data_IF_043056807287
#
_entry.id   IF_043056807287
#
_cell.length_a   1.000
_cell.length_b   1.000
_cell.length_c   1.000
_cell.angle_alpha   90.00
_cell.angle_beta   90.00
_cell.angle_gamma   90.00
#
_symmetry.space_group_name_H-M   'P 1'
#
loop_
_entity.id
_entity.type
_entity.pdbx_description
1 polymer ?
#
# COMPACT_ATOMS: atom_id res chain seq x y z
N UNK A 1 -1.27 0.01 -29.70
CA UNK A 1 -1.23 -0.86 -28.62
C UNK A 1 -0.27 -0.07 -27.57
N UNK A 2 -0.64 0.77 -26.95
CA UNK A 2 -0.26 1.51 -25.26
C UNK A 2 0.20 0.39 -24.60
N UNK A 3 1.36 0.07 -24.42
CA UNK A 3 1.77 -1.14 -23.22
C UNK A 3 1.63 -0.22 -22.03
N UNK A 4 0.70 -0.38 -20.83
CA UNK A 4 0.58 1.00 -20.17
C UNK A 4 1.22 0.10 -19.30
N UNK A 5 2.55 0.98 -18.43
CA UNK A 5 3.67 0.89 -17.49
C UNK A 5 3.37 1.32 -16.39
N UNK A 6 2.74 0.95 -15.20
CA UNK A 6 2.77 1.25 -14.05
C UNK A 6 4.08 1.84 -13.28
N UNK A 7 5.39 1.07 -13.74
CA UNK A 7 6.28 1.79 -12.84
C UNK A 7 7.02 2.93 -13.08
N UNK A 8 6.58 3.30 -14.58
CA UNK A 8 6.65 4.90 -15.09
C UNK A 8 6.13 6.17 -13.79
N UNK A 9 4.87 6.14 -13.56
CA UNK A 9 3.98 6.54 -12.96
C UNK A 9 4.07 6.01 -11.22
N UNK A 10 4.71 5.34 -10.52
CA UNK A 10 4.82 5.18 -9.75
C UNK A 10 5.94 5.27 -8.68
N UNK A 11 5.98 5.74 -7.32
CA UNK A 11 7.75 5.82 -6.64
C UNK A 11 8.38 4.63 -6.64
N UNK A 12 7.98 3.45 -6.42
CA UNK A 12 8.46 2.23 -6.62
C UNK A 12 7.66 0.98 -7.18
N UNK A 13 8.62 0.20 -7.97
CA UNK A 13 7.57 -0.88 -8.73
C UNK A 13 8.39 -1.57 -8.30
N UNK A 14 8.15 -2.80 -8.02
CA UNK A 14 8.60 -4.20 -7.70
C UNK A 14 7.99 -5.25 -8.96
N UNK A 15 8.80 -6.02 -9.73
CA UNK A 15 8.12 -7.09 -10.70
C UNK A 15 7.88 -8.75 -9.97
N UNK A 16 7.84 -8.70 -8.49
CA UNK A 16 7.65 -9.65 -7.70
C UNK A 16 7.53 -9.00 -6.30
N UNK A 17 6.95 -10.35 -5.22
CA UNK A 17 7.42 -9.47 -3.93
C UNK A 17 8.07 -9.46 -3.22
N UNK A 18 9.30 -10.99 -3.62
CA UNK A 18 10.83 -10.50 -3.14
C UNK A 18 11.78 -9.24 -3.54
N UNK A 19 11.27 -8.47 -4.41
CA UNK A 19 12.14 -7.24 -4.60
C UNK A 19 11.53 -6.41 -3.55
N UNK A 20 10.18 -6.35 -3.37
CA UNK A 20 9.77 -5.88 -2.18
C UNK A 20 10.43 -5.52 -0.88
N UNK A 21 10.27 -7.42 -0.91
CA UNK A 21 11.34 -7.68 0.72
C UNK A 21 12.26 -7.14 0.90
N UNK A 22 13.53 -7.58 -0.56
CA UNK A 22 14.49 -6.99 -0.40
C UNK A 22 14.70 -5.68 -0.49
N UNK A 23 14.25 -4.65 -1.10
CA UNK A 23 13.82 -3.07 -0.45
C UNK A 23 13.74 -2.65 0.83
N UNK A 24 12.40 -3.53 1.25
CA UNK A 24 12.08 -3.39 2.98
C UNK A 24 13.39 -3.44 3.82
N UNK A 25 14.14 -4.52 3.89
CA UNK A 25 14.88 -4.83 4.39
C UNK A 25 16.50 -3.90 4.36
N UNK A 26 16.66 -3.87 2.78
CA UNK A 26 17.66 -3.10 2.61
C UNK A 26 17.66 -1.53 3.31
N UNK A 27 16.32 -0.54 3.96
CA UNK A 27 16.06 -0.04 4.42
C UNK A 27 16.59 0.09 5.97
N UNK A 28 17.01 -0.93 6.47
CA UNK A 28 17.30 -1.09 7.63
C UNK A 28 16.54 -0.50 8.75
N UNK A 29 15.17 -0.90 9.03
CA UNK A 29 14.33 0.33 9.90
C UNK A 29 14.84 -0.79 10.95
N UNK A 30 14.67 0.17 11.92
CA UNK A 30 14.38 -0.26 13.55
C UNK A 30 13.62 -1.22 13.83
N UNK A 31 12.72 -1.91 14.86
CA UNK A 31 11.22 -2.50 15.63
C UNK A 31 10.20 -1.24 15.17
N UNK A 32 9.74 -1.10 13.77
CA UNK A 32 9.17 -0.35 13.28
C UNK A 32 7.31 -0.72 13.52
N UNK A 33 6.56 -0.04 14.82
CA UNK A 33 5.42 -0.48 15.04
C UNK A 33 4.59 0.70 14.63
N UNK A 34 3.43 0.24 14.73
CA UNK A 34 2.00 1.36 14.15
C UNK A 34 1.65 1.84 15.71
N UNK A 35 2.23 3.08 15.89
CA UNK A 35 2.05 3.62 17.05
C UNK A 35 0.80 4.74 17.31
N UNK A 36 0.29 5.11 18.01
CA UNK A 36 -1.36 6.02 18.39
C UNK A 36 -0.12 7.37 18.00
N UNK A 37 -0.83 8.28 18.09
CA UNK A 37 0.01 10.12 17.63
C UNK A 37 -0.61 10.20 16.50
N UNK A 38 0.12 11.70 16.35
CA UNK A 38 -0.16 12.84 15.41
C UNK A 38 1.21 11.95 14.21
N UNK A 39 0.67 12.16 12.60
CA UNK A 39 2.15 11.60 11.70
C UNK A 39 3.35 12.56 12.32
N UNK A 40 3.05 13.79 11.93
CA UNK A 40 4.24 14.75 12.30
C UNK A 40 5.15 14.19 13.77
N UNK A 41 4.44 14.00 14.78
CA UNK A 41 5.35 13.70 16.09
C UNK A 41 5.85 12.87 16.23
N UNK A 42 5.34 11.63 15.10
CA UNK A 42 5.65 10.20 14.87
C UNK A 42 7.06 10.56 14.03
N UNK A 43 7.08 11.63 13.26
CA UNK A 43 8.28 11.75 12.34
C UNK A 43 9.38 12.45 13.16
N UNK A 44 9.15 13.24 13.96
CA UNK A 44 10.06 13.96 14.55
C UNK A 44 11.23 12.75 14.81
N UNK A 45 10.71 11.55 15.04
CA UNK A 45 11.71 10.53 15.78
C UNK A 45 12.55 10.27 14.80
N UNK A 46 11.83 10.30 13.70
CA UNK A 46 12.80 9.10 12.16
C UNK A 46 13.66 10.20 11.20
N UNK A 47 13.13 11.59 11.22
CA UNK A 47 13.57 12.80 10.64
C UNK A 47 15.02 12.69 9.93
N UNK A 48 16.35 12.58 10.69
CA UNK A 48 17.60 12.18 10.62
C UNK A 48 17.87 10.84 10.64
N UNK A 49 17.05 10.07 10.15
CA UNK A 49 17.22 8.31 9.86
C UNK A 49 17.78 8.25 8.08
N UNK A 50 18.79 7.40 8.24
CA UNK A 50 18.77 6.85 6.53
C UNK A 50 17.92 6.79 5.54
N UNK A 51 17.08 5.67 6.35
CA UNK A 51 15.79 5.11 5.50
C UNK A 51 14.88 6.33 5.33
N UNK A 52 14.61 7.64 5.98
CA UNK A 52 13.83 8.38 5.96
C UNK A 52 14.07 9.39 4.65
N UNK A 53 15.72 9.35 4.72
CA UNK A 53 16.24 10.28 3.34
C UNK A 53 16.56 9.65 2.42
N UNK A 54 16.54 8.28 2.54
CA UNK A 54 16.80 7.58 0.96
C UNK A 54 15.28 7.26 0.83
N UNK A 55 14.03 7.11 1.15
CA UNK A 55 12.55 7.53 1.21
C UNK A 55 12.27 8.83 0.28
N UNK A 56 12.99 10.10 1.14
CA UNK A 56 12.59 11.08 0.43
C UNK A 56 13.39 11.63 -1.06
N UNK A 57 14.59 10.75 -1.14
CA UNK A 57 15.86 11.03 -2.14
C UNK A 57 14.82 10.03 -3.83
N UNK A 58 14.31 8.91 -2.93
CA UNK A 58 13.38 7.79 -4.32
C UNK A 58 12.19 8.76 -4.61
N UNK A 59 11.49 9.19 -3.92
CA UNK A 59 10.08 10.57 -4.22
C UNK A 59 10.56 11.09 -4.82
N UNK A 60 11.75 12.42 -5.02
CA UNK A 60 12.13 13.64 -5.10
C UNK A 60 12.89 13.03 -6.64
N UNK A 61 13.71 11.98 -6.98
CA UNK A 61 14.06 11.61 -8.17
C UNK A 61 13.13 11.13 -9.31
N UNK A 62 11.64 10.62 -8.75
CA UNK A 62 10.67 10.24 -10.13
C UNK A 62 10.30 11.57 -10.12
N UNK A 63 10.10 12.82 -9.54
CA UNK A 63 9.98 14.02 -9.99
C UNK A 63 8.08 13.79 -10.96
N UNK A 64 7.68 12.80 -9.77
CA UNK A 64 5.96 12.39 -10.17
C UNK A 64 5.01 14.12 -9.42
N UNK A 65 5.72 14.21 -8.48
CA UNK A 65 4.95 15.14 -7.36
C UNK A 65 5.85 16.58 -7.00
N UNK A 66 5.04 17.90 -7.39
CA UNK A 66 5.86 18.90 -7.21
C UNK A 66 6.16 19.28 -5.61
N UNK A 67 6.15 18.73 -5.17
CA UNK A 67 6.39 19.18 -3.45
C UNK A 67 6.97 18.02 -2.97
N UNK A 68 8.27 18.54 -1.95
CA UNK A 68 9.13 17.98 -0.98
C UNK A 68 8.10 16.84 -0.52
N UNK A 69 8.12 15.61 -0.26
CA UNK A 69 7.72 14.80 0.48
C UNK A 69 7.56 15.18 2.05
N UNK A 70 6.21 15.49 2.90
CA UNK A 70 6.04 15.82 3.92
C UNK A 70 6.77 14.25 5.04
N UNK A 71 7.43 14.92 6.61
CA UNK A 71 7.63 13.49 7.16
C UNK A 71 6.35 12.75 7.90
N UNK A 72 5.40 13.51 7.32
CA UNK A 72 4.04 12.41 8.01
C UNK A 72 3.89 11.92 6.74
N UNK A 73 4.13 11.94 5.72
CA UNK A 73 3.96 10.69 4.64
C UNK A 73 4.91 9.48 4.71
N UNK A 74 5.95 10.50 5.27
CA UNK A 74 6.92 8.79 5.50
C UNK A 74 6.74 8.06 6.67
N UNK A 75 6.37 8.82 7.42
CA UNK A 75 5.36 7.50 8.72
C UNK A 75 4.24 6.80 8.02
N UNK A 76 3.33 7.23 7.46
CA UNK A 76 2.16 6.54 6.32
C UNK A 76 2.75 5.67 5.66
N UNK A 77 3.86 5.83 5.04
CA UNK A 77 4.31 4.79 4.24
C UNK A 77 5.34 3.54 5.06
N UNK A 78 5.57 3.72 6.03
CA UNK A 78 6.41 3.04 6.57
C UNK A 78 5.41 2.06 7.76
N UNK A 79 3.98 2.59 7.84
CA UNK A 79 2.93 1.69 8.36
C UNK A 79 2.72 1.13 7.47
N UNK A 80 2.35 1.24 5.93
CA UNK A 80 1.55 0.64 4.83
C UNK A 80 2.56 -0.20 4.79
N UNK A 81 3.89 -0.40 4.45
CA UNK A 81 5.03 -1.26 4.03
C UNK A 81 4.98 -2.33 5.24
N UNK A 82 4.83 -2.05 6.25
CA UNK A 82 4.12 -3.14 7.78
C UNK A 82 3.59 -3.76 7.49
N UNK A 83 2.08 -3.41 7.09
CA UNK A 83 1.08 -3.98 6.68
C UNK A 83 1.26 -4.75 5.60
N UNK A 84 1.79 -4.09 4.15
CA UNK A 84 1.94 -5.28 3.14
C UNK A 84 3.15 -6.09 3.54
N UNK A 85 4.08 -5.73 4.09
CA UNK A 85 5.03 -7.33 4.85
C UNK A 85 3.88 -8.13 5.36
N UNK A 86 3.45 -7.90 6.48
CA UNK A 86 2.69 -8.85 6.54
C UNK A 86 1.61 -9.88 5.83
N UNK A 87 1.34 -8.79 5.03
CA UNK A 87 0.22 -8.83 3.94
C UNK A 87 0.97 -10.23 2.87
N UNK A 88 1.99 -9.70 2.45
CA UNK A 88 2.62 -10.78 1.73
C UNK A 88 3.30 -12.11 2.49
N UNK A 89 3.46 -11.91 3.51
CA UNK A 89 3.72 -13.42 4.62
C UNK A 89 2.71 -13.95 4.63
N UNK A 90 1.64 -13.55 4.74
CA UNK A 90 0.11 -14.78 4.65
C UNK A 90 -0.24 -15.58 3.74
N UNK A 91 0.03 -14.13 2.54
CA UNK A 91 0.05 -14.57 0.67
C UNK A 91 0.83 -15.84 0.67
N UNK A 92 2.42 -15.71 0.47
CA UNK A 92 3.15 -17.12 0.47
C UNK A 92 2.68 -18.19 1.17
N UNK A 93 1.86 -18.54 2.45
CA UNK A 93 1.31 -19.45 2.68
C UNK A 93 -0.15 -19.70 2.15
N UNK A 94 -0.79 -19.17 0.86
CA UNK A 94 -1.69 -19.31 0.80
C UNK A 94 -1.91 -19.83 -0.78
N UNK A 95 -0.02 -18.66 -1.52
CA UNK A 95 -0.44 -19.45 -2.74
C UNK A 95 0.86 -20.13 -3.10
N UNK A 96 0.43 -20.45 -4.67
CA UNK A 96 1.78 -21.52 -4.92
C UNK A 96 2.87 -20.07 -5.59
N UNK A 97 4.01 -20.64 -4.96
CA UNK A 97 6.02 -19.45 -5.00
C UNK A 97 5.72 -18.85 -6.72
N UNK A 98 5.27 -19.77 -8.09
CA UNK A 98 5.55 -19.63 -8.87
C UNK A 98 4.34 -18.56 -9.35
N UNK A 99 3.10 -18.35 -8.84
CA UNK A 99 1.74 -17.89 -8.95
C UNK A 99 1.82 -16.28 -8.13
N UNK A 100 2.79 -16.43 -7.22
CA UNK A 100 2.86 -15.46 -6.34
C UNK A 100 4.07 -13.89 -6.84
N UNK A 101 5.33 -14.99 -7.69
CA UNK A 101 5.92 -14.67 -7.73
C UNK A 101 5.77 -13.47 -9.64
N UNK A 102 4.96 -13.91 -9.88
CA UNK A 102 4.18 -13.24 -11.14
C UNK A 102 3.52 -11.97 -11.05
N UNK A 103 3.18 -11.38 -9.36
CA UNK A 103 2.33 -10.66 -9.20
C UNK A 103 2.95 -9.30 -8.63
N UNK A 104 3.41 -8.20 -9.57
CA UNK A 104 3.63 -7.10 -9.82
C UNK A 104 3.20 -5.96 -8.27
N UNK A 105 4.14 -5.70 -7.92
CA UNK A 105 3.24 -4.56 -6.64
C UNK A 105 4.44 -3.19 -7.21
N UNK A 106 2.93 -1.94 -7.17
CA UNK A 106 3.45 -0.61 -7.47
C UNK A 106 2.79 0.52 -6.23
N UNK A 107 4.00 1.36 -6.03
CA UNK A 107 3.50 2.04 -4.56
C UNK A 107 4.04 3.30 -4.92
N UNK A 108 2.46 3.62 -4.27
CA UNK A 108 2.70 5.26 -4.46
C UNK A 108 2.48 6.26 -6.26
N UNK A 109 1.47 5.28 -6.58
CA UNK A 109 1.25 5.59 -8.34
C UNK A 109 0.37 6.65 -8.68
N UNK A 110 0.74 7.59 -9.32
CA UNK A 110 0.47 9.24 -9.78
C UNK A 110 -0.58 8.60 -10.88
N UNK A 111 -1.87 8.68 -10.84
CA UNK A 111 -2.73 8.75 -11.86
C UNK A 111 -2.42 9.94 -13.13
N UNK A 112 -2.71 8.93 -14.04
CA UNK A 112 -2.48 10.18 -15.22
C UNK A 112 -3.31 10.91 -15.49
N UNK A 113 -2.87 12.30 -15.86
CA UNK A 113 -3.67 12.97 -16.06
C UNK A 113 -5.05 13.57 -15.22
N UNK A 114 -4.67 13.09 -14.18
CA UNK A 114 -5.46 13.36 -12.35
C UNK A 114 -4.19 14.73 -11.91
N UNK A 115 -5.06 16.12 -11.08
CA UNK A 115 -4.39 16.88 -10.68
C UNK A 115 -3.97 16.31 -9.32
N UNK A 116 -2.77 15.59 -9.22
CA UNK A 116 -2.45 15.02 -8.19
C UNK A 116 -2.55 13.68 -7.29
N UNK A 117 -3.82 12.70 -8.02
CA UNK A 117 -4.37 11.83 -7.31
C UNK A 117 -3.35 10.59 -7.58
N UNK A 118 -3.07 9.85 -6.29
CA UNK A 118 -1.98 8.86 -6.10
C UNK A 118 -3.06 7.37 -5.11
N UNK A 119 -2.28 6.47 -6.00
CA UNK A 119 -2.88 5.29 -5.36
C UNK A 119 -1.95 4.62 -4.17
N UNK A 120 -2.22 4.50 -2.89
CA UNK A 120 -1.57 3.59 -2.16
C UNK A 120 -0.47 2.95 -3.05
N UNK A 121 -1.35 1.76 -3.28
CA UNK A 121 -0.52 0.46 -3.97
C UNK A 121 -1.61 0.06 -4.99
N UNK A 122 -0.48 -0.63 -6.32
CA UNK A 122 -1.26 -1.64 -7.16
C UNK A 122 -0.67 -2.92 -7.28
N UNK A 123 -1.28 -3.83 -7.13
CA UNK A 123 -1.02 -5.20 -7.41
C UNK A 123 -1.54 -5.55 -8.68
N UNK A 124 -0.80 -5.93 -9.74
CA UNK A 124 -0.74 -6.60 -11.34
C UNK A 124 -0.48 -7.78 -11.16
N UNK A 125 -1.50 -8.75 -11.65
CA UNK A 125 -1.45 -10.10 -11.86
C UNK A 125 -2.15 -10.46 -13.18
N UNK A 126 -1.37 -10.82 -14.43
CA UNK A 126 -1.85 -10.86 -16.02
C UNK A 126 -2.70 -9.34 -16.44
N UNK A 127 -3.96 -9.88 -16.39
CA UNK A 127 -4.89 -8.90 -16.79
C UNK A 127 -5.57 -8.29 -16.16
N UNK A 128 -5.41 -8.70 -14.54
CA UNK A 128 -6.24 -7.95 -13.54
C UNK A 128 -5.19 -6.93 -12.34
N UNK A 129 -5.90 -6.08 -12.19
CA UNK A 129 -5.36 -5.23 -11.14
C UNK A 129 -6.20 -4.83 -9.85
N UNK A 130 -5.71 -4.64 -9.07
CA UNK A 130 -5.89 -4.02 -7.64
C UNK A 130 -5.24 -2.86 -7.32
N UNK A 131 -6.25 -2.04 -7.43
CA UNK A 131 -6.37 -0.88 -6.67
C UNK A 131 -6.83 -1.01 -4.35
N UNK A 132 -5.27 -0.35 -3.88
CA UNK A 132 -5.43 -0.42 -2.65
C UNK A 132 -5.26 1.05 -2.22
N UNK A 133 -5.96 1.55 -1.24
CA UNK A 133 -6.12 2.45 -0.32
C UNK A 133 -5.89 2.43 1.23
N UNK A 134 -4.40 2.53 1.90
CA UNK A 134 -4.55 2.13 2.99
C UNK A 134 -4.64 3.72 4.21
N UNK A 135 -4.95 2.77 4.93
CA UNK A 135 -5.52 4.56 6.40
C UNK A 135 -5.39 4.03 7.60
N UNK A 136 -5.09 4.31 8.67
CA UNK A 136 -5.21 4.28 9.99
C UNK A 136 -5.86 5.14 10.57
N UNK A 137 -7.02 4.12 11.87
CA UNK A 137 -8.07 5.06 12.34
C UNK A 137 -7.32 5.11 14.05
N UNK A 138 -7.06 6.20 14.34
CA UNK A 138 -6.96 6.17 15.87
C UNK A 138 -8.11 5.88 16.62
N UNK A 139 -9.53 5.71 16.21
CA UNK A 139 -10.79 5.54 17.13
C UNK A 139 -11.21 4.05 16.66
N UNK A 140 -11.67 3.19 18.00
CA UNK A 140 -12.02 1.70 18.00
C UNK A 140 -13.85 1.93 18.04
N UNK A 141 -14.59 1.18 17.32
CA UNK A 141 -14.56 1.46 15.53
C UNK A 141 -15.95 2.10 15.20
N UNK A 142 -15.43 3.50 14.92
CA UNK A 142 -16.50 4.19 13.94
C UNK A 142 -15.85 4.49 12.48
N UNK A 143 -15.62 3.06 11.75
CA UNK A 143 -15.00 3.04 10.70
C UNK A 143 -15.75 3.13 9.46
N UNK A 144 -17.19 2.65 9.24
CA UNK A 144 -17.97 2.96 8.32
C UNK A 144 -18.19 4.26 7.33
N UNK A 145 -18.00 5.52 7.73
CA UNK A 145 -18.01 6.87 6.91
C UNK A 145 -16.34 6.52 6.53
N UNK A 146 -15.07 5.92 7.00
CA UNK A 146 -14.06 5.96 6.71
C UNK A 146 -14.04 4.84 5.72
N UNK A 147 -14.31 3.81 5.95
CA UNK A 147 -14.52 3.04 4.70
C UNK A 147 -15.22 3.60 3.31
N UNK A 148 -16.65 4.06 3.61
CA UNK A 148 -16.89 4.34 2.44
C UNK A 148 -16.09 5.73 1.70
N UNK A 149 -15.80 6.28 2.45
CA UNK A 149 -14.75 7.54 1.78
C UNK A 149 -13.69 6.68 1.04
N UNK A 150 -12.87 6.01 1.29
CA UNK A 150 -11.71 5.10 0.81
C UNK A 150 -12.34 4.34 -0.69
N UNK A 151 -13.71 3.62 -0.07
CA UNK A 151 -14.35 3.02 -1.11
C UNK A 151 -14.84 4.11 -2.81
N UNK A 152 -15.15 5.04 -2.21
CA UNK A 152 -15.68 6.17 -3.13
C UNK A 152 -14.15 6.63 -4.03
N UNK A 153 -13.36 6.94 -2.85
CA UNK A 153 -11.90 7.33 -3.57
C UNK A 153 -11.47 6.17 -4.78
N UNK A 154 -11.50 5.25 -4.28
CA UNK A 154 -11.03 3.91 -4.94
C UNK A 154 -12.05 4.00 -6.31
N UNK A 155 -12.86 3.93 -6.12
CA UNK A 155 -14.20 4.16 -7.18
C UNK A 155 -13.77 4.36 -8.29
N UNK A 156 -13.59 6.21 -7.89
CA UNK A 156 -13.03 7.64 -8.74
C UNK A 156 -11.46 7.04 -9.56
N UNK A 157 -10.86 6.07 -8.79
CA UNK A 157 -9.72 6.10 -9.57
C UNK A 157 -9.60 4.52 -10.70
N UNK A 158 -10.26 4.18 -10.58
CA UNK A 158 -10.97 2.97 -11.06
C UNK A 158 -11.65 3.72 -12.39
N UNK A 159 -12.04 4.45 -12.21
CA UNK A 159 -13.16 4.99 -13.45
C UNK A 159 -11.74 6.08 -14.08
N UNK A 160 -11.28 6.86 -13.21
CA UNK A 160 -9.61 7.10 -14.15
C UNK A 160 -9.27 6.66 -14.86
N UNK A 161 -8.03 5.04 -14.28
CA UNK A 161 -7.66 4.48 -14.76
C UNK A 161 -8.35 4.00 -16.06
N UNK A 162 -9.34 3.98 -16.32
CA UNK A 162 -10.70 3.22 -17.21
C UNK A 162 -10.13 3.98 -18.40
N UNK A 163 -9.82 5.41 -18.49
CA UNK A 163 -9.73 6.40 -19.82
C UNK A 163 -8.78 5.51 -20.51
N UNK A 164 -7.63 4.99 -19.82
CA UNK A 164 -6.06 4.41 -20.65
C UNK A 164 -5.81 3.24 -20.13
N UNK A 165 -6.58 2.40 -19.28
CA UNK A 165 -6.34 1.24 -19.49
C UNK A 165 -7.54 0.50 -21.04
N UNK A 166 -6.75 -0.65 -21.30
CA UNK A 166 -7.77 -1.57 -22.10
C UNK A 166 -8.30 -2.45 -21.46
N UNK A 167 -9.64 -2.30 -22.32
CA UNK A 167 -10.96 -2.58 -21.39
C UNK A 167 -11.23 -4.55 -21.10
N UNK A 168 -9.35 -4.92 -21.65
CA UNK A 168 -9.90 -6.24 -21.24
C UNK A 168 -9.42 -6.18 -19.54
N UNK A 169 -8.57 -5.38 -19.05
CA UNK A 169 -8.08 -5.31 -17.89
C UNK A 169 -9.04 -5.27 -16.87
N UNK A 170 -9.10 -6.02 -15.79
CA UNK A 170 -10.69 -6.11 -14.59
C UNK A 170 -9.69 -5.51 -13.67
N UNK A 171 -10.30 -4.68 -13.49
CA UNK A 171 -9.94 -3.31 -11.85
C UNK A 171 -10.65 -3.93 -10.98
N UNK A 172 -9.95 -4.10 -9.79
CA UNK A 172 -10.59 -4.35 -8.27
C UNK A 172 -9.96 -3.17 -7.55
N UNK A 173 -10.78 -3.28 -6.64
CA UNK A 173 -10.57 -2.30 -5.05
C UNK A 173 -10.76 -2.65 -4.13
N UNK A 174 -9.74 -2.07 -3.22
CA UNK A 174 -10.06 -2.83 -1.69
C UNK A 174 -9.41 -1.42 -0.95
N UNK A 175 -9.88 -1.10 -0.01
CA UNK A 175 -9.69 0.00 1.22
C UNK A 175 -8.98 -0.78 2.08
N UNK A 176 -8.37 -0.52 2.64
CA UNK A 176 -7.78 -1.05 4.10
C UNK A 176 -7.62 -0.06 5.15
N UNK A 177 -8.28 -0.11 6.36
CA UNK A 177 -8.45 0.41 7.52
C UNK A 177 -7.83 -0.03 8.58
N UNK A 178 -6.39 0.28 8.89
CA UNK A 178 -5.61 -0.18 9.99
C UNK A 178 -6.05 0.38 11.67
N UNK A 179 -5.50 -0.30 12.88
CA UNK A 179 -5.46 0.63 13.82
C UNK A 179 -3.85 0.70 14.87
N UNK A 180 -3.68 1.75 15.47
CA UNK A 180 -2.01 1.80 16.07
C UNK A 180 -2.41 0.47 16.91
N UNK A 181 -1.50 -0.34 16.90
CA UNK A 181 -0.73 -1.46 17.84
C UNK A 181 -0.15 -0.99 19.37
N UNK A 182 0.03 0.05 19.05
CA UNK A 182 1.12 0.67 20.57
C UNK A 182 0.96 1.86 21.15
N UNK A 183 0.82 1.99 22.31
CA UNK A 183 0.37 3.47 23.10
C UNK A 183 1.31 3.28 23.87
N UNK A 184 2.18 4.74 23.80
CA UNK A 184 3.12 4.44 25.34
C UNK A 184 4.20 3.81 25.47
N UNK A 185 4.58 2.63 24.46
CA UNK A 185 4.93 1.82 24.69
C UNK A 185 4.26 0.42 24.94
N UNK A 186 3.20 0.25 25.76
CA UNK A 186 2.50 -0.86 25.73
C UNK A 186 1.92 -0.95 24.25
N UNK A 187 1.52 -2.60 24.55
CA UNK A 187 0.65 -3.90 23.10
C UNK A 187 -0.76 -3.14 23.23
N UNK A 188 -1.70 -3.05 22.32
CA UNK A 188 -3.05 -2.85 22.08
C UNK A 188 -3.95 -4.13 21.74
N UNK A 189 -3.72 -5.08 22.31
CA UNK A 189 -4.26 -6.56 21.78
C UNK A 189 -5.19 -6.57 20.90
N UNK A 190 -6.51 -5.34 21.39
CA UNK A 190 -7.37 -5.54 20.44
C UNK A 190 -7.09 -5.00 19.29
N UNK A 191 -6.56 -4.02 18.72
CA UNK A 191 -6.18 -3.14 17.67
C UNK A 191 -4.81 -4.24 16.93
N UNK A 192 -4.03 -5.25 17.42
CA UNK A 192 -3.36 -5.87 17.40
C UNK A 192 -4.11 -6.89 16.44
N UNK A 193 -5.17 -7.45 17.29
CA UNK A 193 -6.10 -8.59 16.68
C UNK A 193 -6.69 -8.09 15.34
N UNK A 194 -7.59 -7.09 15.57
CA UNK A 194 -8.47 -6.13 14.15
C UNK A 194 -7.18 -6.29 13.51
N UNK A 195 -6.15 -5.77 12.99
CA UNK A 195 -5.20 -5.49 12.41
C UNK A 195 -4.75 -7.00 11.55
N UNK A 196 -4.71 -7.66 12.25
CA UNK A 196 -4.46 -8.89 11.82
C UNK A 196 -5.35 -9.68 11.10
N UNK A 197 -6.40 -9.83 11.91
CA UNK A 197 -8.26 -10.40 11.04
C UNK A 197 -7.96 -9.43 9.72
N UNK A 198 -7.74 -8.09 9.71
CA UNK A 198 -8.17 -7.35 8.76
C UNK A 198 -6.87 -7.41 7.44
N UNK A 199 -6.00 -8.15 8.09
CA UNK A 199 -4.44 -8.23 7.06
C UNK A 199 -5.19 -9.96 6.47
N UNK A 200 -6.14 -10.56 7.40
CA UNK A 200 -6.04 -12.12 6.46
C UNK A 200 -7.69 -11.89 5.90
N UNK A 201 -8.15 -11.12 5.99
CA UNK A 201 -9.40 -10.84 5.09
C UNK A 201 -8.92 -10.15 3.74
N UNK A 202 -7.60 -9.46 3.93
CA UNK A 202 -7.54 -8.87 2.52
C UNK A 202 -6.70 -9.57 1.72
N UNK A 203 -5.80 -10.91 2.80
CA UNK A 203 -5.13 -11.97 2.14
C UNK A 203 -6.90 -12.69 1.07
N UNK A 204 -7.31 -12.93 1.89
CA UNK A 204 -8.43 -13.83 1.47
C UNK A 204 -8.96 -13.45 0.06
N UNK A 205 -9.43 -11.89 -0.04
CA UNK A 205 -9.94 -11.19 -1.03
C UNK A 205 -8.98 -11.20 -2.46
N UNK A 206 -7.81 -11.11 -1.88
CA UNK A 206 -6.28 -11.04 -3.24
C UNK A 206 -6.16 -13.19 -3.32
N UNK A 207 -6.33 -13.65 -3.10
CA UNK A 207 -6.45 -14.88 -3.77
C UNK A 207 -7.67 -15.44 -4.30
N UNK A 208 -9.14 -15.40 -3.21
CA UNK A 208 -10.26 -15.21 -4.21
C UNK A 208 -10.32 -14.18 -5.84
N UNK A 209 -10.12 -13.22 -6.11
CA UNK A 209 -10.38 -11.85 -6.81
C UNK A 209 -9.42 -11.82 -7.72
N UNK A 210 -8.02 -11.27 -7.26
CA UNK A 210 -6.91 -11.12 -7.95
C UNK A 210 -6.24 -12.43 -8.96
N UNK A 211 -6.37 -13.10 -7.88
CA UNK A 211 -5.54 -15.02 -8.34
C UNK A 211 -6.30 -15.30 -8.95
N UNK A 212 -7.93 -15.35 -9.12
CA UNK A 212 -8.83 -16.21 -9.60
C UNK A 212 -8.32 -16.60 -11.09
N UNK A 213 -8.06 -17.63 -11.43
CA UNK A 213 -7.82 -18.38 -13.09
C UNK A 213 -9.74 -18.23 -13.27
N UNK A 214 -9.79 -17.92 -14.38
CA UNK A 214 -11.02 -18.10 -15.09
C UNK A 214 -11.17 -19.35 -15.49
N UNK A 215 -12.37 -20.05 -15.42
CA UNK A 215 -13.01 -21.21 -15.52
C UNK A 215 -13.14 -21.35 -17.16
#
# INVERSE_FOLDING_TARGET
>A
MMNYDFGKDAMLSFSNYNEFWEFYHSLNIPRWHISTGLLNDRGKYIENRSYTHRLRTIFNEKKLFRRNVAIAEIVSWLDSYLILRRLLHLLRGMLKEDVLMKMKIHCEYRIEMSKNRRVDFIFEYADRILLAEFRLSDKFPNVSNMWQKKELELIIYKELLGNYLPTKVKVLIFAFIGMPEIEQGQMIEKNIKYNEENIEFFARYITQYLFQQGN
#
